data_IF_578897448375
#
_entry.id   IF_578897448375
#
_cell.length_a   1.000
_cell.length_b   1.000
_cell.length_c   1.000
_cell.angle_alpha   90.00
_cell.angle_beta   90.00
_cell.angle_gamma   90.00
#
_symmetry.space_group_name_H-M   'P 1'
#
loop_
_entity.id
_entity.type
_entity.pdbx_description
1 polymer ?
#
# COMPACT_ATOMS: atom_id res chain seq x y z
N UNK A 1 -18.70 -18.22 1.72
CA UNK A 1 -18.11 -17.35 3.11
C UNK A 1 -17.81 -17.85 3.71
N UNK A 2 -16.91 -18.19 4.90
CA UNK A 2 -16.78 -19.06 5.75
C UNK A 2 -15.21 -18.33 6.60
N UNK A 3 -15.50 -18.92 7.99
CA UNK A 3 -14.40 -18.61 8.74
C UNK A 3 -12.93 -17.98 9.07
N UNK A 4 -12.71 -17.11 9.13
CA UNK A 4 -11.41 -16.47 8.71
C UNK A 4 -11.12 -16.02 10.15
N UNK A 5 -9.92 -15.14 10.44
CA UNK A 5 -9.33 -14.40 11.35
C UNK A 5 -10.10 -13.22 11.65
N UNK A 6 -11.19 -12.84 11.53
CA UNK A 6 -12.65 -11.98 11.74
C UNK A 6 -13.45 -12.65 12.16
N UNK A 7 -13.73 -13.56 12.04
CA UNK A 7 -15.22 -14.06 11.94
C UNK A 7 -16.14 -13.99 13.72
N UNK A 8 -15.13 -13.74 14.66
CA UNK A 8 -15.50 -13.38 15.49
C UNK A 8 -15.86 -12.10 15.92
N UNK A 9 -15.17 -10.98 14.96
CA UNK A 9 -15.63 -9.71 15.70
C UNK A 9 -17.19 -9.28 14.69
N UNK A 10 -17.39 -8.19 15.89
CA UNK A 10 -18.51 -7.57 14.84
C UNK A 10 -18.11 -6.61 13.77
N UNK A 11 -18.85 -6.48 13.13
CA UNK A 11 -18.89 -5.37 12.07
C UNK A 11 -18.37 -4.11 12.18
N UNK A 12 -18.49 -3.75 13.47
CA UNK A 12 -17.97 -2.71 14.03
C UNK A 12 -16.82 -2.54 14.17
N UNK A 13 -16.29 -3.86 15.09
CA UNK A 13 -15.28 -4.20 15.75
C UNK A 13 -13.86 -4.19 14.12
N UNK A 14 -14.60 -5.05 12.90
CA UNK A 14 -13.74 -5.32 12.42
C UNK A 14 -13.26 -3.75 11.65
N UNK A 15 -14.18 -3.11 11.15
CA UNK A 15 -14.59 -1.59 10.60
C UNK A 15 -13.31 -0.26 11.41
N UNK A 16 -13.67 -1.13 12.74
CA UNK A 16 -12.23 -0.06 13.30
C UNK A 16 -11.12 -0.37 13.63
N UNK A 17 -10.82 -1.84 13.43
CA UNK A 17 -9.71 -2.07 12.64
C UNK A 17 -8.72 -2.00 11.27
N UNK A 18 -10.06 -1.95 10.31
CA UNK A 18 -9.66 -1.02 8.87
C UNK A 18 -9.35 0.07 9.38
N UNK A 19 -7.84 0.42 8.63
CA UNK A 19 -7.44 1.94 8.91
C UNK A 19 -8.50 2.76 8.23
N UNK A 20 -8.67 3.95 8.78
CA UNK A 20 -9.44 4.68 8.15
C UNK A 20 -8.37 5.63 7.58
N UNK A 21 -8.99 5.21 6.30
CA UNK A 21 -7.89 6.62 5.20
C UNK A 21 -8.97 7.70 6.09
N UNK A 22 -8.18 8.80 6.12
CA UNK A 22 -8.73 10.07 6.67
C UNK A 22 -10.21 10.28 5.80
N UNK A 23 -10.81 11.12 6.27
CA UNK A 23 -12.36 11.19 5.97
C UNK A 23 -11.91 12.52 4.45
N UNK A 24 -12.73 12.77 3.67
CA UNK A 24 -12.12 13.94 2.81
C UNK A 24 -11.87 15.16 3.26
N UNK A 25 -12.34 15.57 4.81
CA UNK A 25 -11.62 16.89 5.49
C UNK A 25 -10.52 16.16 5.73
N UNK A 26 -10.25 15.08 6.11
CA UNK A 26 -8.52 15.35 6.75
C UNK A 26 -7.73 15.01 5.83
N UNK A 27 -7.93 14.95 4.39
CA UNK A 27 -7.40 15.05 3.19
C UNK A 27 -6.88 16.09 2.92
N UNK A 28 -8.10 16.90 2.87
CA UNK A 28 -7.80 18.73 2.56
C UNK A 28 -6.76 18.78 3.78
N UNK A 29 -7.12 18.72 5.01
CA UNK A 29 -6.31 19.06 6.08
C UNK A 29 -4.68 18.65 5.64
N UNK A 30 -4.43 17.74 5.55
CA UNK A 30 -2.79 16.71 5.19
C UNK A 30 -2.52 17.87 3.89
N UNK A 31 -3.42 18.21 2.95
CA UNK A 31 -3.19 19.07 1.62
C UNK A 31 -2.68 20.06 1.94
N UNK A 32 -3.22 21.22 3.27
CA UNK A 32 -2.68 22.29 3.39
C UNK A 32 -1.49 22.39 4.07
N UNK A 33 -1.67 21.42 4.65
CA UNK A 33 -0.02 21.07 5.93
C UNK A 33 1.00 21.14 4.97
N UNK A 34 0.79 19.70 3.92
CA UNK A 34 1.90 19.68 3.12
C UNK A 34 2.38 21.29 1.87
N UNK A 35 1.46 21.77 2.08
CA UNK A 35 1.79 23.46 1.12
C UNK A 35 2.34 24.15 1.86
N UNK A 36 2.32 23.65 3.49
CA UNK A 36 3.16 24.62 4.66
C UNK A 36 4.28 24.55 4.74
N UNK A 37 4.34 23.05 4.05
CA UNK A 37 6.07 22.09 4.32
C UNK A 37 6.53 22.05 2.94
N UNK A 38 6.11 22.93 1.88
CA UNK A 38 6.94 22.61 0.53
C UNK A 38 6.65 21.82 -0.05
N UNK A 39 5.92 20.59 0.57
CA UNK A 39 6.15 19.13 0.08
C UNK A 39 5.31 18.96 -1.08
N UNK A 40 5.93 18.22 -2.12
CA UNK A 40 4.59 18.20 -3.22
C UNK A 40 4.18 16.66 -3.10
N UNK A 41 2.78 17.33 -3.09
CA UNK A 41 1.78 16.21 -3.15
C UNK A 41 1.70 15.33 -3.92
N UNK A 42 2.36 15.11 -5.16
CA UNK A 42 1.87 13.65 -6.36
C UNK A 42 2.92 13.38 -6.69
N UNK A 43 2.81 12.26 -7.02
CA UNK A 43 4.06 10.97 -7.48
C UNK A 43 3.62 11.41 -9.02
N UNK A 44 4.65 12.30 -9.50
CA UNK A 44 4.87 13.10 -10.85
C UNK A 44 5.61 12.00 -11.83
N UNK A 45 5.67 10.93 -11.72
CA UNK A 45 6.20 9.85 -12.63
C UNK A 45 5.14 9.38 -13.70
N UNK A 46 5.44 8.86 -14.84
CA UNK A 46 4.46 8.49 -15.90
C UNK A 46 4.42 7.11 -16.11
N UNK A 47 3.33 6.69 -15.90
CA UNK A 47 2.96 5.61 -16.58
C UNK A 47 2.91 5.59 -18.05
N UNK A 48 3.60 4.23 -18.55
CA UNK A 48 3.62 4.27 -20.03
C UNK A 48 2.55 3.02 -20.43
N UNK A 49 1.78 3.51 -21.17
CA UNK A 49 0.09 2.95 -21.84
C UNK A 49 1.03 1.38 -22.27
N UNK A 50 1.17 0.21 -22.08
CA UNK A 50 1.33 -1.24 -22.85
C UNK A 50 0.43 -1.39 -24.39
N UNK A 51 0.46 -1.47 -25.50
CA UNK A 51 -0.27 -1.32 -26.14
C UNK A 51 -0.62 -2.55 -26.29
N UNK A 52 -0.13 -3.32 -26.12
CA UNK A 52 -0.66 -5.08 -26.38
C UNK A 52 -0.46 -5.55 -24.66
N UNK A 53 -1.26 -5.18 -23.68
CA UNK A 53 -1.09 -5.88 -22.56
C UNK A 53 -1.62 -7.61 -22.65
N UNK A 54 -0.63 -8.23 -21.64
CA UNK A 54 -0.88 -9.69 -21.32
C UNK A 54 -2.30 -10.12 -20.72
N UNK A 55 -3.06 -10.93 -21.27
CA UNK A 55 -4.25 -11.36 -20.89
C UNK A 55 -4.40 -11.65 -18.96
N UNK A 56 -3.43 -12.11 -18.71
CA UNK A 56 -2.75 -12.43 -17.32
C UNK A 56 -1.58 -11.89 -17.10
N UNK A 57 -1.55 -11.24 -15.89
CA UNK A 57 0.07 -11.09 -14.79
C UNK A 57 -0.11 -11.47 -13.29
N UNK A 58 0.62 -12.48 -12.81
CA UNK A 58 0.55 -12.61 -11.67
C UNK A 58 2.05 -12.69 -10.95
N UNK A 59 2.20 -11.96 -10.10
CA UNK A 59 3.82 -11.70 -9.03
C UNK A 59 3.83 -12.11 -8.07
N UNK A 60 2.58 -13.18 -7.65
CA UNK A 60 2.46 -13.51 -6.39
C UNK A 60 3.73 -14.27 -5.71
N UNK A 61 4.21 -15.15 -6.90
CA UNK A 61 4.81 -16.26 -6.67
C UNK A 61 6.35 -15.72 -7.25
N UNK A 62 6.20 -15.08 -7.40
CA UNK A 62 7.98 -14.35 -8.56
C UNK A 62 8.86 -13.13 -7.43
N UNK A 63 7.75 -12.09 -6.92
CA UNK A 63 8.41 -11.26 -6.69
C UNK A 63 7.81 -10.39 -5.27
N UNK A 64 6.70 -10.98 -4.82
CA UNK A 64 6.55 -10.23 -3.72
C UNK A 64 6.64 -11.20 -2.35
N UNK A 65 6.87 -10.65 -1.28
CA UNK A 65 6.64 -11.47 -0.09
C UNK A 65 5.57 -11.89 0.78
N UNK A 66 5.67 -12.61 1.52
CA UNK A 66 4.39 -13.18 2.44
C UNK A 66 3.46 -12.17 3.01
N UNK A 67 2.04 -12.84 2.95
CA UNK A 67 0.93 -10.96 3.35
C UNK A 67 1.17 -11.08 4.60
N UNK A 68 1.43 -9.84 5.47
CA UNK A 68 1.75 -9.30 6.82
C UNK A 68 0.31 -9.20 7.06
N UNK A 69 -0.27 -9.54 8.57
CA UNK A 69 -0.74 -9.35 9.11
C UNK A 69 -0.80 -8.13 9.86
N UNK A 70 -1.75 -7.24 9.54
CA UNK A 70 -1.85 -5.90 10.12
C UNK A 70 -2.14 -6.02 11.53
N UNK A 71 -3.18 -6.74 12.45
CA UNK A 71 -3.19 -6.59 13.28
C UNK A 71 -4.55 -5.43 13.74
N UNK A 72 -4.22 -4.83 14.84
CA UNK A 72 -5.23 -3.47 15.42
C UNK A 72 -4.38 -2.27 14.87
N UNK A 73 -3.25 -2.53 14.45
CA UNK A 73 -2.20 -0.73 13.86
C UNK A 73 -2.98 -0.51 12.27
N UNK A 74 -3.42 0.40 12.57
CA UNK A 74 -3.51 0.99 10.83
C UNK A 74 -2.64 1.05 10.31
N UNK A 75 -1.66 0.09 9.78
CA UNK A 75 -0.17 0.03 9.50
C UNK A 75 -0.76 0.10 7.47
N UNK A 76 -1.83 -0.75 6.91
CA UNK A 76 -2.24 -0.76 5.70
C UNK A 76 -0.92 0.05 4.78
N UNK A 77 -1.42 1.02 4.99
CA UNK A 77 -0.96 2.15 3.76
C UNK A 77 0.52 1.88 3.78
N UNK A 78 1.37 1.97 4.90
CA UNK A 78 2.47 1.61 4.82
C UNK A 78 3.09 0.31 4.44
N UNK A 79 2.43 -1.14 5.05
CA UNK A 79 2.78 -2.48 4.32
C UNK A 79 2.47 -2.52 2.98
N UNK A 80 1.56 -1.77 2.17
CA UNK A 80 1.16 -1.56 0.52
C UNK A 80 2.18 -1.23 -0.35
N UNK A 81 2.79 0.29 0.40
CA UNK A 81 3.39 0.88 0.03
C UNK A 81 4.95 0.11 0.02
N UNK A 82 5.63 -0.93 1.19
CA UNK A 82 7.15 -1.49 1.55
C UNK A 82 6.92 -2.34 0.44
N UNK A 83 5.24 -3.11 0.46
CA UNK A 83 4.79 -4.33 -0.38
C UNK A 83 5.33 -4.33 -2.42
N UNK A 84 5.31 -2.70 -2.75
CA UNK A 84 5.48 -2.68 -3.88
C UNK A 84 6.85 -2.37 -3.93
N UNK A 85 7.89 -1.91 -3.11
CA UNK A 85 9.28 -1.54 -3.02
C UNK A 85 9.70 -3.12 -3.04
N UNK A 86 9.36 -3.41 -2.39
CA UNK A 86 9.93 -5.21 -2.47
C UNK A 86 10.40 -5.97 -3.12
N UNK A 87 8.70 -5.77 -3.93
CA UNK A 87 8.81 -6.38 -5.25
C UNK A 87 9.78 -5.87 -6.80
N UNK A 88 10.09 -4.46 -6.75
CA UNK A 88 10.92 -3.84 -7.77
C UNK A 88 12.00 -4.20 -7.19
N UNK A 89 11.99 -4.18 -5.89
CA UNK A 89 13.55 -4.55 -5.67
C UNK A 89 13.61 -5.56 -6.08
N UNK A 90 13.27 -7.04 -6.06
CA UNK A 90 13.16 -7.83 -6.06
C UNK A 90 13.47 -8.13 -7.80
N UNK A 91 12.57 -7.64 -8.56
CA UNK A 91 12.61 -7.68 -10.33
C UNK A 91 13.83 -7.00 -10.31
N UNK A 92 14.20 -5.91 -9.51
CA UNK A 92 15.73 -5.13 -9.86
C UNK A 92 16.76 -6.14 -9.57
N UNK A 93 17.30 -6.63 -9.09
CA UNK A 93 18.18 -7.32 -8.26
C UNK A 93 18.38 -8.86 -8.15
N UNK A 94 16.66 -9.25 -8.06
CA UNK A 94 16.86 -11.01 -8.51
C UNK A 94 17.02 -11.58 -6.98
N UNK A 95 16.37 -10.40 -5.86
CA UNK A 95 16.72 -10.84 -4.20
C UNK A 95 15.58 -10.21 -3.94
N UNK A 96 14.75 -11.28 -3.08
CA UNK A 96 13.62 -10.73 -2.52
C UNK A 96 14.27 -10.31 -1.08
N UNK A 97 14.07 -9.33 -0.40
CA UNK A 97 14.39 -8.99 0.88
C UNK A 97 12.88 -8.35 1.51
N UNK A 98 12.63 -8.45 2.58
CA UNK A 98 12.17 -8.06 3.54
C UNK A 98 12.44 -6.33 3.69
N UNK A 99 11.57 -5.76 3.33
CA UNK A 99 11.73 -3.96 4.19
C UNK A 99 11.06 -3.86 5.31
N UNK A 100 11.28 -2.51 5.82
CA UNK A 100 10.48 -2.09 7.45
C UNK A 100 10.04 -0.97 6.78
N UNK A 101 8.24 -1.47 7.26
CA UNK A 101 7.65 -0.83 7.17
C UNK A 101 6.94 -0.20 8.18
N UNK A 102 7.76 -0.78 9.33
CA UNK A 102 7.92 -0.23 10.91
C UNK A 102 8.33 1.29 10.93
N UNK A 103 9.83 1.22 9.86
CA UNK A 103 10.49 2.55 9.85
C UNK A 103 9.28 3.67 9.14
N UNK A 104 8.64 3.35 8.24
CA UNK A 104 7.53 4.40 7.57
C UNK A 104 6.31 5.06 9.03
N UNK A 105 6.08 3.90 9.68
CA UNK A 105 4.85 3.76 10.63
C UNK A 105 5.71 5.16 11.59
N UNK A 106 7.04 4.69 12.14
CA UNK A 106 7.46 5.73 13.18
C UNK A 106 7.99 7.02 12.38
N UNK A 107 8.26 7.09 11.49
CA UNK A 107 9.39 8.26 10.29
C UNK A 107 8.85 8.95 9.46
N UNK A 108 7.29 8.81 9.19
CA UNK A 108 6.61 9.29 8.24
C UNK A 108 5.74 10.55 8.55
N UNK A 109 5.64 11.07 9.85
CA UNK A 109 5.01 11.66 10.61
C UNK A 109 5.07 13.33 9.88
N UNK A 110 6.18 13.62 9.70
CA UNK A 110 6.76 15.06 9.00
C UNK A 110 5.90 14.80 7.24
N UNK A 111 5.92 13.97 6.64
CA UNK A 111 5.21 14.01 5.47
C UNK A 111 3.41 13.88 5.85
N UNK A 112 2.84 13.32 6.59
CA UNK A 112 1.39 13.72 7.43
C UNK A 112 1.09 12.46 7.67
N UNK A 113 1.86 11.16 7.51
CA UNK A 113 1.46 9.92 7.94
C UNK A 113 1.35 9.76 9.71
N UNK A 114 0.18 9.04 10.04
CA UNK A 114 -0.16 9.25 11.36
C UNK A 114 0.29 7.30 12.35
N UNK A 115 1.16 7.34 11.78
CA UNK A 115 1.63 5.75 12.59
C UNK A 115 0.60 4.55 12.48
N UNK A 116 0.01 4.21 13.83
CA UNK A 116 -1.27 2.75 13.44
C UNK A 116 -2.58 3.89 13.22
N UNK A 117 -2.57 5.12 13.58
CA UNK A 117 -3.99 5.91 13.10
C UNK A 117 -4.08 5.90 11.66
N UNK A 118 -3.31 5.52 10.32
CA UNK A 118 -3.52 6.07 9.24
C UNK A 118 -2.88 6.36 8.84
N UNK A 119 -2.98 6.69 7.30
CA UNK A 119 -1.87 7.36 6.12
C UNK A 119 -1.98 7.07 4.74
N UNK A 120 -1.02 7.26 4.22
CA UNK A 120 -1.28 7.75 2.68
C UNK A 120 -0.08 6.73 2.07
N UNK A 121 -0.07 6.07 0.94
CA UNK A 121 0.63 5.51 0.24
C UNK A 121 1.81 6.40 -0.22
N UNK A 122 1.37 7.27 -0.82
CA UNK A 122 1.92 8.35 -1.32
C UNK A 122 3.06 9.16 -0.52
N UNK A 123 2.36 9.43 0.68
CA UNK A 123 3.31 10.21 1.71
C UNK A 123 4.54 9.38 2.29
N UNK A 124 4.07 7.70 2.16
CA UNK A 124 5.09 6.75 2.61
C UNK A 124 6.59 7.05 1.41
N UNK A 125 5.47 6.66 -0.10
CA UNK A 125 6.83 7.04 -0.98
C UNK A 125 7.78 8.20 -0.89
N UNK A 126 7.32 9.31 -0.09
CA UNK A 126 7.95 10.82 -0.61
C UNK A 126 8.86 10.88 0.97
N UNK A 127 8.29 10.02 1.62
CA UNK A 127 9.39 9.65 3.07
C UNK A 127 10.52 8.47 2.65
N UNK A 128 10.52 7.88 1.79
CA UNK A 128 11.27 7.06 1.35
C UNK A 128 12.25 7.56 0.32
N UNK A 129 11.48 8.08 -0.69
CA UNK A 129 12.43 9.24 -1.58
C UNK A 129 13.58 9.68 -1.21
N UNK A 130 13.23 10.78 0.10
CA UNK A 130 13.71 11.96 0.75
C UNK A 130 15.06 10.97 1.72
N UNK A 131 14.53 9.88 2.14
CA UNK A 131 15.25 9.61 3.66
C UNK A 131 15.79 7.94 3.28
N UNK A 132 15.47 7.37 1.92
CA UNK A 132 15.62 5.95 2.10
C UNK A 132 15.01 4.95 3.12
N UNK A 133 15.39 3.45 2.75
CA UNK A 133 14.02 2.28 3.47
C UNK A 133 15.06 1.20 4.01
N UNK A 134 15.26 1.04 5.36
CA UNK A 134 15.97 0.09 5.65
C UNK A 134 15.66 -1.60 5.62
N UNK A 135 15.49 -2.41 5.91
CA UNK A 135 15.84 -3.66 5.62
C UNK A 135 14.87 -4.18 7.20
N UNK A 136 14.14 -4.96 7.38
CA UNK A 136 13.08 -5.24 8.38
C UNK A 136 14.29 -5.81 9.55
N UNK A 137 15.53 -6.25 8.77
CA UNK A 137 16.48 -6.80 9.93
C UNK A 137 17.09 -6.35 10.55
N UNK A 138 17.18 -4.73 10.30
CA UNK A 138 17.88 -3.49 10.61
C UNK A 138 17.39 -2.71 11.44
N UNK A 139 15.67 -2.26 10.95
CA UNK A 139 14.87 -1.46 11.33
C UNK A 139 13.28 -2.78 11.67
N UNK A 140 13.30 -3.21 12.71
CA UNK A 140 12.48 -4.43 12.93
C UNK A 140 11.06 -4.02 12.87
N UNK A 141 9.96 -5.01 12.14
CA UNK A 141 8.48 -4.73 12.29
C UNK A 141 7.88 -5.31 13.23
N UNK A 142 7.39 -4.22 14.47
CA UNK A 142 6.73 -4.30 15.33
C UNK A 142 5.18 -4.10 15.69
N UNK A 143 4.50 -3.80 14.60
CA UNK A 143 3.30 -3.01 13.70
C UNK A 143 3.04 -2.24 14.84
N UNK A 144 3.02 -1.12 16.12
CA UNK A 144 2.92 -0.75 16.73
C UNK A 144 3.34 0.96 16.66
N UNK A 145 2.99 2.20 17.43
CA UNK A 145 3.61 3.12 17.31
C UNK A 145 4.84 3.40 18.45
N UNK A 146 5.63 3.93 17.16
CA UNK A 146 7.02 3.91 18.42
C UNK A 146 7.83 5.19 17.72
N UNK A 147 8.96 5.89 18.87
CA UNK A 147 9.42 6.98 18.51
C UNK A 147 10.84 6.56 17.16
N UNK A 148 10.92 7.56 16.39
CA UNK A 148 11.75 7.10 14.66
C UNK A 148 13.51 7.05 15.50
N UNK A 149 13.81 5.54 15.06
CA UNK A 149 15.28 5.93 15.34
C UNK A 149 16.28 5.51 14.03
N UNK A 150 15.22 5.59 12.89
CA UNK A 150 16.27 5.70 11.63
C UNK A 150 16.99 6.41 11.65
N UNK A 151 18.24 6.40 10.86
CA UNK A 151 19.51 6.64 10.50
C UNK A 151 19.95 6.09 9.33
N UNK A 152 20.41 6.78 8.48
CA UNK A 152 20.74 6.81 7.00
C UNK A 152 21.75 6.05 6.88
N UNK A 153 22.76 5.48 8.06
CA UNK A 153 23.73 4.15 8.46
C UNK A 153 22.92 3.05 7.67
N UNK A 154 21.64 2.80 8.13
CA UNK A 154 20.80 1.83 8.00
C UNK A 154 19.77 1.75 6.95
N UNK A 155 20.02 2.35 5.64
CA UNK A 155 19.63 2.15 4.40
C UNK A 155 20.15 1.54 3.66
N UNK A 156 18.65 0.86 3.18
CA UNK A 156 19.10 -0.52 2.21
C UNK A 156 18.78 -0.14 0.61
N UNK A 157 17.95 0.30 0.55
CA UNK A 157 17.38 1.09 -0.68
C UNK A 157 16.38 1.89 -0.62
N UNK A 158 16.17 2.89 -1.80
CA UNK A 158 15.49 4.15 -2.03
C UNK A 158 15.38 3.89 -3.43
N UNK A 159 13.79 4.64 -3.38
CA UNK A 159 13.38 4.99 -5.05
C UNK A 159 13.64 6.89 -5.07
N UNK A 160 13.42 6.80 -6.63
CA UNK A 160 13.57 8.20 -7.03
C UNK A 160 12.27 8.94 -7.30
N UNK A 161 11.32 8.17 -7.46
CA UNK A 161 9.79 9.01 -8.02
C UNK A 161 8.75 7.60 -7.66
N UNK A 162 7.66 8.19 -7.90
CA UNK A 162 6.93 7.30 -7.96
C UNK A 162 5.58 7.77 -8.72
N UNK A 163 4.82 7.11 -9.11
CA UNK A 163 3.85 7.57 -10.09
C UNK A 163 2.58 7.21 -9.91
N UNK A 164 1.19 7.92 -10.06
CA UNK A 164 -0.27 8.22 -9.73
C UNK A 164 -1.05 7.40 -10.88
N UNK A 165 -1.27 6.77 -10.66
CA UNK A 165 -2.57 5.91 -11.46
C UNK A 165 -3.56 6.79 -12.10
N UNK A 166 -4.02 7.57 -12.99
CA UNK A 166 -5.02 8.48 -13.66
C UNK A 166 -6.18 8.11 -13.23
N UNK A 167 -6.84 8.64 -12.14
CA UNK A 167 -8.69 8.06 -11.87
C UNK A 167 -9.59 7.52 -12.78
N UNK A 168 -10.01 6.69 -12.83
CA UNK A 168 -10.76 5.61 -13.69
C UNK A 168 -9.76 4.88 -15.08
N UNK A 169 -8.71 5.12 -15.06
CA UNK A 169 -7.88 4.36 -16.37
C UNK A 169 -7.67 3.50 -15.97
N UNK A 170 -8.80 2.26 -16.29
CA UNK A 170 -8.11 0.33 -16.38
C UNK A 170 -7.27 0.13 -16.98
N UNK A 171 -6.93 0.71 -17.98
CA UNK A 171 -5.81 0.60 -18.73
C UNK A 171 -4.49 0.69 -18.15
N UNK A 172 -4.09 2.46 -17.66
CA UNK A 172 -3.21 2.69 -16.76
C UNK A 172 -3.00 1.61 -15.45
N UNK A 173 -3.85 1.29 -15.11
CA UNK A 173 -3.67 0.23 -14.06
C UNK A 173 -3.08 -0.91 -14.14
N UNK A 174 -4.37 -1.32 -14.99
CA UNK A 174 -3.32 -2.93 -16.35
C UNK A 174 -1.88 -2.38 -16.48
N UNK A 175 -1.31 -1.45 -17.03
CA UNK A 175 -0.16 -1.07 -17.38
C UNK A 175 1.25 -0.61 -16.21
N UNK A 176 0.42 -0.22 -15.25
CA UNK A 176 1.06 -0.01 -14.09
C UNK A 176 1.47 -1.71 -13.35
N UNK A 177 0.72 -2.43 -13.22
CA UNK A 177 0.17 -3.54 -12.62
C UNK A 177 1.18 -4.96 -13.24
N UNK A 178 1.42 -4.26 -14.89
CA UNK A 178 2.43 -4.96 -15.88
C UNK A 178 4.05 -5.24 -15.21
N UNK A 179 4.18 -3.39 -15.30
CA UNK A 179 5.97 -3.30 -14.32
C UNK A 179 6.18 -3.61 -12.96
N UNK A 180 4.98 -4.18 -12.28
CA UNK A 180 5.05 -4.76 -11.04
C UNK A 180 3.85 -4.55 -10.14
N UNK A 181 3.89 -4.76 -8.84
CA UNK A 181 3.07 -4.73 -7.93
C UNK A 181 2.63 -3.06 -7.75
N UNK A 182 1.11 -3.26 -8.07
CA UNK A 182 0.95 -1.82 -7.81
C UNK A 182 0.04 -1.06 -6.67
N UNK A 183 0.07 -0.52 -5.22
CA UNK A 183 -0.56 0.25 -4.69
C UNK A 183 -1.85 0.67 -4.54
N UNK A 184 -3.10 0.08 -4.49
CA UNK A 184 -4.13 0.79 -4.37
C UNK A 184 -5.03 1.14 -2.84
N UNK A 185 -6.63 1.68 -3.14
CA UNK A 185 -7.01 2.15 -1.84
C UNK A 185 -7.99 1.45 -2.05
N UNK A 186 -9.15 0.86 -1.45
CA UNK A 186 -10.09 0.13 -1.45
C UNK A 186 -10.98 0.81 -0.07
N UNK A 187 -12.36 0.07 -0.55
CA UNK A 187 -13.53 0.18 0.61
C UNK A 187 -13.30 -1.33 0.69
N UNK A 188 -13.00 -1.85 2.41
CA UNK A 188 -12.63 -3.17 2.74
C UNK A 188 -14.16 -3.60 3.61
N UNK A 189 -15.07 -2.50 3.75
CA UNK A 189 -15.82 -2.50 4.99
C UNK A 189 -17.04 -3.55 4.97
N UNK A 190 -16.79 -4.50 3.60
CA UNK A 190 -17.81 -5.72 3.70
C UNK A 190 -16.91 -6.81 3.33
N UNK A 191 -15.67 -7.02 3.65
CA UNK A 191 -14.69 -7.82 3.27
C UNK A 191 -14.61 -8.84 4.86
N UNK A 192 -15.18 -8.62 5.41
CA UNK A 192 -14.77 -9.45 6.87
C UNK A 192 -14.99 -10.36 7.07
N UNK A 193 -15.76 -11.25 6.02
CA UNK A 193 -16.28 -12.63 6.39
C UNK A 193 -15.77 -13.42 4.81
N UNK A 194 -14.82 -12.90 3.66
CA UNK A 194 -14.59 -12.90 2.67
C UNK A 194 -13.19 -14.01 3.03
N UNK A 195 -12.88 -15.03 2.29
CA UNK A 195 -12.14 -15.93 2.52
C UNK A 195 -11.55 -16.30 1.10
N UNK A 196 -12.18 -16.87 -0.30
CA UNK A 196 -11.04 -17.00 -1.61
C UNK A 196 -12.09 -16.85 -2.28
N UNK A 197 -11.87 -16.37 -3.50
CA UNK A 197 -12.20 -16.62 -5.14
C UNK A 197 -12.45 -14.94 -5.10
N UNK A 198 -13.49 -14.75 -6.14
CA UNK A 198 -13.69 -13.42 -7.27
C UNK A 198 -14.74 -12.66 -5.88
N UNK A 199 -14.14 -11.25 -5.41
CA UNK A 199 -15.18 -10.39 -4.72
C UNK A 199 -15.82 -9.96 -5.78
N UNK A 200 -16.92 -9.94 -5.80
CA UNK A 200 -17.63 -8.62 -6.31
C UNK A 200 -18.82 -8.18 -5.85
N UNK A 201 -18.84 -7.99 -4.31
CA UNK A 201 -19.67 -7.04 -4.01
C UNK A 201 -19.61 -5.65 -4.33
N UNK A 202 -20.73 -5.09 -4.70
CA UNK A 202 -20.60 -3.72 -4.40
C UNK A 202 -19.53 -3.01 -2.76
N UNK A 203 -18.99 -2.15 -3.52
CA UNK A 203 -18.43 -0.99 -2.42
C UNK A 203 -18.18 -0.04 -3.42
N UNK A 204 -18.45 1.15 -1.87
CA UNK A 204 -18.49 2.42 -2.08
C UNK A 204 -16.32 3.28 -3.14
N UNK A 205 -16.60 4.30 -3.61
CA UNK A 205 -15.91 4.90 -4.61
C UNK A 205 -15.38 5.77 -3.54
N UNK A 206 -16.40 6.30 -2.51
CA UNK A 206 -15.74 7.18 -1.64
C UNK A 206 -15.57 7.48 -0.48
N UNK A 207 -15.51 5.99 0.27
CA UNK A 207 -15.20 5.55 1.53
C UNK A 207 -14.58 4.77 1.51
N UNK A 208 -13.12 5.17 1.31
CA UNK A 208 -11.85 4.40 1.49
C UNK A 208 -10.77 3.97 2.88
N UNK A 209 -11.01 3.06 3.11
CA UNK A 209 -10.78 2.56 4.42
C UNK A 209 -9.54 1.18 4.61
N UNK A 210 -8.91 1.26 3.45
CA UNK A 210 -8.16 0.02 3.55
C UNK A 210 -7.22 0.48 1.97
N UNK A 211 -5.56 -0.09 2.20
CA UNK A 211 -4.80 0.28 1.35
C UNK A 211 -4.39 -1.55 1.17
N UNK A 212 -4.32 -1.42 -0.30
CA UNK A 212 -3.75 -2.76 -0.81
C UNK A 212 -2.56 -2.92 -1.51
N UNK A 213 -2.09 -3.73 -2.28
CA UNK A 213 -0.88 -4.27 -2.91
C UNK A 213 -1.36 -5.21 -3.94
N UNK A 214 -2.21 -4.54 -5.42
CA UNK A 214 -2.49 -5.51 -6.46
C UNK A 214 -0.90 -6.09 -6.59
N UNK A 215 -1.01 -7.46 -7.16
CA UNK A 215 -0.23 -8.87 -7.67
C UNK A 215 -0.17 -9.22 -9.05
N UNK A 216 -1.40 -8.59 -9.36
CA UNK A 216 -1.67 -9.24 -10.78
C UNK A 216 -3.05 -8.91 -11.10
N UNK A 217 -3.67 -9.48 -12.06
CA UNK A 217 -4.78 -9.67 -12.92
C UNK A 217 -4.86 -10.53 -13.87
N UNK A 218 -6.02 -10.98 -14.28
CA UNK A 218 -6.46 -12.05 -15.54
C UNK A 218 -8.21 -12.60 -15.43
N UNK A 219 -8.64 -13.62 -16.07
CA UNK A 219 -9.72 -13.70 -16.12
C UNK A 219 -10.33 -15.39 -16.04
N UNK A 220 -10.54 -15.33 -14.61
CA UNK A 220 -11.27 -17.25 -14.43
C UNK A 220 -12.46 -17.39 -13.94
N UNK A 221 -13.35 -18.02 -15.10
CA UNK A 221 -14.65 -18.86 -15.28
C UNK A 221 -15.07 -17.63 -15.90
N UNK A 222 -14.84 -16.64 -17.33
CA UNK A 222 -15.12 -15.44 -17.84
C UNK A 222 -15.30 -14.59 -17.05
N UNK A 223 -14.60 -14.06 -15.53
CA UNK A 223 -15.13 -13.14 -14.76
C UNK A 223 -13.63 -12.70 -14.73
N UNK A 224 -13.30 -11.58 -14.79
CA UNK A 224 -12.21 -10.43 -14.84
C UNK A 224 -11.98 -9.67 -13.63
N UNK A 225 -10.64 -10.53 -12.90
CA UNK A 225 -9.84 -10.14 -11.89
C UNK A 225 -9.02 -9.60 -11.70
#
# INVERSE_FOLDING_TARGET
MGLNSFSDLTKEEYINMLTTYPTREHYKTQVERSKLLNLTLSCTGNITTSPNPPDQVDWSKKAVTAVVKQGACGSSYAIAAIGAIEALYSLKYGKLDTMSYQQVLDCSGAYGNEGCQGGFMDQAFWYIQDNGLASSKTYPNKNINQNCTYTKSMKTTSITRCADVPTGSYIKLQSSVIQGPTTVAIDASEMKDYKAGIYNKPCSSTYINQAMLVVGYGVEDNQTY
#
